data_IF_841361529169
#
_entry.id   IF_841361529169
#
_cell.length_a   1.000
_cell.length_b   1.000
_cell.length_c   1.000
_cell.angle_alpha   90.00
_cell.angle_beta   90.00
_cell.angle_gamma   90.00
#
_symmetry.space_group_name_H-M   'P 1'
#
loop_
_entity.id
_entity.type
_entity.pdbx_description
1 polymer ?
#
# COMPACT_ATOMS: atom_id res chain seq x y z
N UNK A 1 -17.67 -22.96 -8.18
CA UNK A 1 -16.57 -22.60 -8.51
C UNK A 1 -15.73 -21.70 -6.91
N UNK A 2 -14.94 -22.27 -6.94
CA UNK A 2 -14.45 -22.00 -5.65
C UNK A 2 -13.48 -20.15 -6.34
N UNK A 3 -13.61 -19.38 -5.70
CA UNK A 3 -13.79 -17.99 -6.54
C UNK A 3 -11.60 -17.85 -6.82
N UNK A 4 -11.14 -17.16 -7.84
CA UNK A 4 -9.48 -17.03 -7.78
C UNK A 4 -9.67 -15.71 -7.07
N UNK A 5 -8.50 -15.28 -6.44
CA UNK A 5 -7.49 -13.77 -6.08
C UNK A 5 -7.33 -13.53 -7.36
N UNK A 6 -7.05 -12.25 -7.24
CA UNK A 6 -6.87 -11.34 -8.96
C UNK A 6 -6.50 -9.86 -8.31
N UNK A 7 -5.69 -9.44 -9.32
CA UNK A 7 -5.51 -7.95 -9.36
C UNK A 7 -6.68 -7.17 -9.25
N UNK A 8 -6.73 -6.34 -8.26
CA UNK A 8 -7.52 -5.60 -8.28
C UNK A 8 -8.24 -4.28 -9.79
N UNK A 9 -9.11 -4.52 -10.49
CA UNK A 9 -8.76 -3.76 -12.14
C UNK A 9 -8.26 -2.95 -11.79
N UNK A 10 -7.16 -2.68 -12.68
CA UNK A 10 -6.87 -0.95 -12.62
C UNK A 10 -6.64 -0.54 -14.61
N UNK A 11 -6.72 0.36 -14.40
CA UNK A 11 -6.22 0.97 -15.98
C UNK A 11 -5.01 1.49 -16.22
N UNK A 12 -4.26 1.19 -17.62
CA UNK A 12 -3.06 1.55 -17.78
C UNK A 12 -3.30 3.02 -18.79
N UNK A 13 -2.98 4.32 -18.13
CA UNK A 13 -3.66 5.37 -19.10
C UNK A 13 -1.83 6.29 -19.56
N UNK A 14 -1.09 5.55 -19.12
CA UNK A 14 0.26 6.25 -20.28
C UNK A 14 1.79 5.64 -19.68
N UNK A 15 2.26 5.20 -20.30
CA UNK A 15 4.03 4.98 -20.44
C UNK A 15 5.21 6.07 -20.74
N UNK A 16 5.74 6.34 -19.86
CA UNK A 16 6.50 7.35 -19.74
C UNK A 16 7.67 7.10 -20.12
N UNK A 17 8.97 7.45 -20.31
CA UNK A 17 10.48 6.82 -20.72
C UNK A 17 11.36 7.80 -20.06
N UNK A 18 11.01 8.87 -18.95
CA UNK A 18 11.70 9.63 -18.17
C UNK A 18 10.66 10.21 -16.83
N UNK A 19 10.70 9.86 -15.77
CA UNK A 19 10.45 10.19 -15.02
C UNK A 19 11.48 10.84 -13.87
N UNK A 20 11.22 12.28 -12.97
CA UNK A 20 12.50 12.97 -12.06
C UNK A 20 12.32 13.63 -11.40
N UNK A 21 11.27 13.05 -10.71
CA UNK A 21 10.16 14.05 -9.94
C UNK A 21 9.60 12.75 -8.92
N UNK A 22 9.71 13.80 -7.66
CA UNK A 22 8.54 12.94 -6.63
C UNK A 22 7.39 13.17 -6.98
N UNK A 23 6.19 12.10 -7.57
CA UNK A 23 5.29 11.90 -8.00
C UNK A 23 3.76 12.45 -6.88
N UNK A 24 3.08 13.35 -7.82
CA UNK A 24 2.17 14.28 -7.04
C UNK A 24 1.30 13.89 -6.10
N UNK A 25 1.02 12.16 -6.08
CA UNK A 25 0.44 11.47 -4.94
C UNK A 25 1.32 11.45 -4.19
N UNK A 26 2.28 11.58 -3.98
CA UNK A 26 3.34 11.22 -2.96
C UNK A 26 3.21 12.73 -1.89
N UNK A 27 3.73 13.95 -2.53
CA UNK A 27 3.77 15.65 -2.13
C UNK A 27 2.17 15.11 -1.60
N UNK A 28 1.08 15.43 -2.31
CA UNK A 28 -0.06 15.22 -1.48
C UNK A 28 -0.63 14.27 -0.30
N UNK A 29 -0.15 13.51 0.04
CA UNK A 29 0.11 12.84 1.25
C UNK A 29 0.95 13.06 2.30
N UNK A 30 1.37 14.51 2.28
CA UNK A 30 2.85 14.68 2.88
C UNK A 30 4.06 13.91 3.36
N UNK A 31 4.52 13.05 2.24
CA UNK A 31 5.96 12.71 3.22
C UNK A 31 7.06 13.12 2.55
N UNK A 32 7.28 14.26 1.85
CA UNK A 32 8.72 14.82 2.06
C UNK A 32 8.57 15.66 3.41
N UNK A 33 7.71 16.45 3.96
CA UNK A 33 7.35 16.80 5.46
C UNK A 33 8.61 15.91 5.83
N UNK A 34 7.66 14.28 6.23
CA UNK A 34 8.37 13.26 7.19
C UNK A 34 10.18 12.94 6.64
N UNK A 35 10.34 12.88 5.39
CA UNK A 35 11.29 12.77 5.16
C UNK A 35 12.79 13.90 5.38
N UNK A 36 12.18 15.64 5.31
CA UNK A 36 12.58 16.54 5.85
C UNK A 36 13.45 16.15 7.60
N UNK A 37 12.85 15.68 8.13
CA UNK A 37 12.82 15.15 9.58
C UNK A 37 13.89 13.86 9.73
N UNK A 38 14.33 13.45 8.45
CA UNK A 38 15.14 12.29 8.64
C UNK A 38 14.07 10.98 8.28
N UNK A 39 12.91 11.12 8.36
CA UNK A 39 11.99 9.26 8.40
C UNK A 39 11.72 9.58 7.09
N UNK A 40 12.46 8.25 6.49
CA UNK A 40 12.11 7.82 4.84
C UNK A 40 11.98 6.34 4.95
N UNK A 41 12.18 5.80 5.86
CA UNK A 41 11.65 4.17 6.10
C UNK A 41 12.75 2.96 6.18
N UNK A 42 13.93 3.90 6.93
CA UNK A 42 15.51 2.91 6.92
C UNK A 42 14.91 1.84 8.25
N UNK A 43 15.48 0.60 7.28
CA UNK A 43 15.24 -0.67 8.65
C UNK A 43 13.74 -0.98 8.79
N UNK A 44 12.98 -0.47 7.99
CA UNK A 44 11.67 -1.29 7.78
C UNK A 44 11.68 -2.07 6.45
N UNK A 45 10.87 -3.44 6.61
CA UNK A 45 10.99 -4.71 5.31
C UNK A 45 9.43 -4.76 5.26
N UNK A 46 9.20 -4.42 4.09
CA UNK A 46 7.64 -4.35 3.37
C UNK A 46 7.49 -5.61 2.36
N UNK A 47 6.81 -6.38 2.57
CA UNK A 47 6.87 -7.64 1.66
C UNK A 47 5.17 -7.04 0.91
N UNK A 48 5.54 -7.40 -0.58
CA UNK A 48 4.81 -6.85 -1.88
C UNK A 48 4.39 -8.18 -2.37
N UNK A 49 2.99 -8.02 -1.80
CA UNK A 49 2.02 -9.55 -1.99
C UNK A 49 1.76 -9.63 -3.51
N UNK A 50 2.23 -9.29 -4.97
CA UNK A 50 1.71 -9.22 -5.93
C UNK A 50 1.91 -10.38 -6.97
N UNK A 51 2.49 -9.44 -8.65
CA UNK A 51 2.78 -10.42 -9.42
C UNK A 51 3.97 -10.65 -9.89
N UNK A 52 5.14 -9.93 -9.01
CA UNK A 52 6.23 -10.07 -8.64
C UNK A 52 6.56 -8.74 -8.96
N UNK A 53 7.97 -8.45 -9.16
CA UNK A 53 9.19 -7.17 -9.21
C UNK A 53 9.67 -7.52 -10.45
N UNK A 54 10.11 -6.13 -11.75
CA UNK A 54 11.74 -5.73 -12.29
C UNK A 54 12.71 -5.76 -11.34
N UNK A 55 13.24 -6.49 -10.65
CA UNK A 55 14.09 -6.69 -9.39
C UNK A 55 15.89 -6.00 -10.15
N UNK A 56 15.82 -5.71 -11.54
CA UNK A 56 16.94 -4.49 -12.08
C UNK A 56 16.45 -3.44 -12.35
N UNK A 57 15.07 -2.79 -12.00
CA UNK A 57 14.72 -1.75 -12.36
C UNK A 57 15.64 -0.89 -11.56
N UNK A 58 16.26 0.39 -11.81
CA UNK A 58 17.66 0.88 -11.83
C UNK A 58 16.88 1.92 -9.96
N UNK A 59 15.63 2.25 -10.18
CA UNK A 59 14.98 2.87 -9.03
C UNK A 59 14.37 1.63 -7.85
N UNK A 60 14.78 0.62 -7.90
CA UNK A 60 14.07 -0.37 -7.15
C UNK A 60 15.12 -1.78 -6.85
N UNK A 61 16.18 -1.69 -7.58
CA UNK A 61 17.27 -2.85 -7.48
C UNK A 61 17.89 -2.63 -6.22
N UNK A 62 18.13 -1.59 -5.33
CA UNK A 62 19.16 -1.36 -4.24
C UNK A 62 18.00 -1.53 -2.99
N UNK A 63 16.80 -1.49 -3.43
CA UNK A 63 15.72 -1.56 -2.37
C UNK A 63 14.90 -3.00 -2.15
N UNK A 64 15.52 -3.96 -3.20
CA UNK A 64 14.63 -5.26 -3.10
C UNK A 64 15.87 -5.99 -2.42
N UNK A 65 15.18 -6.47 -1.30
CA UNK A 65 16.44 -7.57 -0.16
C UNK A 65 16.17 -8.92 -0.81
N UNK A 66 15.13 -9.57 -1.66
CA UNK A 66 15.09 -10.51 -1.87
C UNK A 66 13.60 -11.44 -2.26
N UNK A 67 13.14 -11.84 -2.63
CA UNK A 67 11.64 -12.61 -3.37
C UNK A 67 11.09 -13.93 -3.53
N UNK A 68 10.09 -14.41 -3.70
CA UNK A 68 9.87 -15.96 -3.54
C UNK A 68 8.90 -15.76 -4.17
N UNK A 69 8.67 -16.41 -5.36
CA UNK A 69 7.70 -16.86 -6.42
C UNK A 69 6.80 -18.26 -5.61
N UNK A 70 5.50 -18.42 -5.61
CA UNK A 70 4.57 -19.07 -4.91
C UNK A 70 3.64 -19.25 -6.23
N UNK A 71 3.66 -18.71 -7.70
CA UNK A 71 2.92 -18.85 -8.55
C UNK A 71 3.72 -20.54 -9.68
N UNK A 72 2.45 -20.68 -10.40
CA UNK A 72 3.22 -21.89 -11.72
C UNK A 72 3.62 -21.36 -12.26
N UNK A 73 3.87 -19.99 -12.62
CA UNK A 73 4.65 -18.91 -13.70
C UNK A 73 6.31 -19.67 -14.01
N UNK A 74 6.85 -19.63 -14.13
CA UNK A 74 8.65 -20.25 -14.47
C UNK A 74 8.28 -21.36 -14.00
N UNK A 75 7.67 -22.80 -14.46
CA UNK A 75 7.73 -23.65 -13.64
C UNK A 75 7.48 -23.92 -12.68
N UNK A 76 7.23 -22.70 -11.82
CA UNK A 76 7.26 -22.85 -10.10
C UNK A 76 8.60 -22.84 -9.75
N UNK A 77 9.56 -22.04 -10.32
CA UNK A 77 10.64 -21.84 -9.83
C UNK A 77 10.49 -20.63 -8.79
N UNK A 78 10.86 -21.07 -7.55
CA UNK A 78 10.68 -20.32 -6.47
C UNK A 78 11.16 -19.02 -6.10
N UNK A 79 12.86 -18.84 -7.07
CA UNK A 79 13.61 -17.18 -6.97
C UNK A 79 13.50 -16.72 -8.15
N UNK A 80 12.29 -17.42 -8.80
CA UNK A 80 12.06 -16.39 -9.99
C UNK A 80 10.45 -15.71 -9.58
N UNK A 81 11.00 -14.02 -9.59
CA UNK A 81 9.85 -13.61 -8.83
C UNK A 81 9.70 -12.17 -10.29
N UNK A 82 10.22 -12.95 -11.58
CA UNK A 82 10.16 -11.47 -12.26
C UNK A 82 8.49 -11.39 -12.78
N UNK A 83 8.07 -9.96 -13.00
CA UNK A 83 6.75 -9.56 -13.43
C UNK A 83 6.23 -9.45 -14.80
N UNK A 84 5.34 -10.00 -15.22
CA UNK A 84 5.15 -10.14 -16.41
C UNK A 84 3.85 -9.00 -16.92
N UNK A 85 3.71 -8.03 -15.75
CA UNK A 85 2.19 -7.72 -15.53
C UNK A 85 2.57 -6.21 -15.91
N UNK A 86 3.13 -6.22 -15.06
CA UNK A 86 3.83 -4.49 -14.40
C UNK A 86 3.24 -3.99 -13.05
N UNK A 87 1.95 -4.80 -12.51
CA UNK A 87 1.82 -3.94 -11.25
C UNK A 87 2.18 -4.26 -10.09
N UNK A 88 3.14 -5.40 -10.18
CA UNK A 88 3.78 -5.38 -8.60
C UNK A 88 5.31 -4.43 -8.66
N UNK A 89 5.62 -4.39 -9.89
CA UNK A 89 6.98 -3.12 -10.09
C UNK A 89 6.30 -1.46 -9.99
N UNK A 90 5.04 -1.48 -10.38
CA UNK A 90 4.20 -0.31 -10.03
C UNK A 90 4.21 0.13 -8.48
N UNK A 91 3.60 -0.70 -8.03
CA UNK A 91 3.30 -1.22 -6.65
C UNK A 91 4.85 -0.92 -5.21
N UNK A 92 5.17 -1.88 -6.21
CA UNK A 92 7.25 -1.26 -5.37
C UNK A 92 7.63 -0.02 -5.94
N UNK A 93 7.28 0.86 -6.65
CA UNK A 93 7.49 2.06 -6.84
C UNK A 93 7.12 2.89 -5.76
N UNK A 94 5.90 2.82 -5.78
CA UNK A 94 5.38 3.73 -5.37
C UNK A 94 5.35 3.54 -3.65
N UNK A 95 5.72 2.34 -3.02
CA UNK A 95 6.79 2.22 -1.54
C UNK A 95 7.51 2.45 -1.71
N UNK A 96 8.75 2.19 -2.18
CA UNK A 96 9.96 2.47 -2.01
C UNK A 96 11.64 2.78 -3.15
N UNK A 97 10.66 3.45 -4.10
CA UNK A 97 11.52 4.01 -5.15
C UNK A 97 12.66 4.65 -4.58
N UNK A 98 13.68 4.92 -5.25
CA UNK A 98 14.82 5.61 -4.82
C UNK A 98 15.27 6.43 -5.97
N UNK A 99 15.43 7.68 -5.72
CA UNK A 99 15.57 8.61 -6.76
C UNK A 99 17.40 8.63 -7.22
N UNK A 100 18.22 7.54 -6.37
CA UNK A 100 19.52 7.50 -6.63
C UNK A 100 20.43 7.17 -8.29
N UNK A 101 19.83 6.88 -8.96
CA UNK A 101 19.75 7.05 -10.28
C UNK A 101 19.08 7.60 -11.07
N UNK A 102 18.73 8.62 -10.92
CA UNK A 102 18.05 9.73 -11.73
C UNK A 102 16.42 9.21 -12.11
N UNK A 103 15.83 8.60 -11.18
CA UNK A 103 14.67 8.04 -11.65
C UNK A 103 13.26 8.63 -10.45
N UNK A 104 12.59 8.42 -10.06
CA UNK A 104 11.16 8.45 -8.90
C UNK A 104 11.58 7.93 -7.89
N UNK A 105 10.61 8.74 -6.59
CA UNK A 105 10.91 8.65 -5.51
C UNK A 105 9.48 7.92 -4.93
N UNK A 106 9.43 6.87 -3.93
CA UNK A 106 8.30 6.08 -3.70
C UNK A 106 8.15 6.48 -2.18
N UNK A 107 7.22 6.30 -1.98
CA UNK A 107 6.70 7.36 0.02
C UNK A 107 7.96 6.92 0.84
N UNK A 108 8.37 5.56 1.13
CA UNK A 108 9.66 5.04 1.98
C UNK A 108 10.98 4.88 0.75
N UNK A 109 11.36 5.95 0.90
CA UNK A 109 13.02 5.71 -0.49
C UNK A 109 13.59 5.01 0.62
N UNK A 110 13.92 4.77 1.84
CA UNK A 110 14.94 3.92 2.36
C UNK A 110 14.23 2.62 2.57
N UNK A 111 13.31 2.28 3.20
CA UNK A 111 12.68 1.04 3.38
C UNK A 111 13.17 0.39 2.19
N UNK A 112 13.28 -1.30 2.43
CA UNK A 112 13.43 -2.60 2.23
C UNK A 112 12.18 -3.57 1.56
N UNK A 113 12.73 -3.89 0.15
CA UNK A 113 11.27 -4.88 -0.53
C UNK A 113 11.30 -6.09 -0.16
N UNK A 114 10.88 -6.98 0.20
CA UNK A 114 10.76 -8.56 -0.08
C UNK A 114 9.59 -8.81 -1.18
N UNK A 115 9.91 -8.96 -2.22
CA UNK A 115 9.01 -9.13 -3.72
C UNK A 115 8.46 -10.82 -2.94
N UNK A 116 6.94 -10.71 -3.03
CA UNK A 116 5.93 -12.13 -2.69
C UNK A 116 5.35 -12.58 -3.91
N UNK A 117 5.44 -13.33 -4.45
CA UNK A 117 4.85 -12.98 -6.28
C UNK A 117 4.16 -14.29 -6.05
N UNK A 118 2.77 -13.53 -5.43
CA UNK A 118 1.37 -14.73 -5.50
C UNK A 118 0.41 -14.72 -6.30
N UNK A 119 0.56 -13.68 -7.95
CA UNK A 119 0.03 -13.72 -9.04
C UNK A 119 0.74 -14.02 -10.06
N UNK A 120 -0.03 -14.76 -10.43
CA UNK A 120 0.46 -15.25 -11.63
C UNK A 120 0.10 -14.66 -13.52
N UNK A 121 1.07 -14.95 -14.08
CA UNK A 121 0.77 -14.60 -15.76
C UNK A 121 0.32 -12.84 -15.89
N UNK A 122 0.26 -12.81 -16.99
CA UNK A 122 -0.10 -11.39 -17.68
C UNK A 122 -1.18 -10.77 -17.12
N UNK A 123 -1.99 -11.55 -16.45
CA UNK A 123 -3.60 -11.45 -16.26
C UNK A 123 -3.88 -10.74 -14.70
N UNK A 124 -2.49 -11.48 -14.17
CA UNK A 124 -2.42 -10.83 -12.40
C UNK A 124 -3.54 -11.90 -11.79
N UNK A 125 -3.50 -12.91 -11.95
CA UNK A 125 -4.83 -13.62 -11.07
C UNK A 125 -3.70 -14.95 -10.23
N UNK A 126 -4.51 -15.38 -9.09
CA UNK A 126 -3.71 -16.41 -8.03
C UNK A 126 -4.53 -16.97 -7.31
N UNK A 127 -4.05 -18.40 -6.81
CA UNK A 127 -4.93 -19.21 -5.90
C UNK A 127 -4.75 -18.63 -4.47
N UNK A 128 -6.10 -18.72 -3.60
CA UNK A 128 -5.67 -18.94 -2.55
C UNK A 128 -4.92 -18.60 -1.85
N UNK A 129 -4.26 -20.15 -1.77
CA UNK A 129 -3.43 -21.24 -1.45
C UNK A 129 -2.06 -20.30 -1.39
N UNK A 130 -1.73 -19.76 -2.84
CA UNK A 130 -0.65 -19.25 -2.98
C UNK A 130 -0.55 -17.52 -2.09
N UNK A 131 -1.56 -17.06 -2.11
CA UNK A 131 -1.56 -15.50 -1.27
C UNK A 131 -1.77 -16.08 0.66
N UNK A 132 -2.13 -16.93 0.92
CA UNK A 132 -1.96 -17.94 2.10
C UNK A 132 -0.50 -18.13 2.33
N UNK A 133 -0.11 -19.22 1.21
CA UNK A 133 1.35 -19.12 1.60
C UNK A 133 2.53 -17.81 1.93
N UNK A 134 2.28 -16.99 1.13
CA UNK A 134 3.01 -15.60 1.07
C UNK A 134 2.69 -14.90 1.93
N UNK A 135 1.44 -14.76 2.81
CA UNK A 135 1.12 -13.92 3.71
C UNK A 135 2.43 -15.06 5.19
N UNK A 136 1.58 -16.02 5.20
CA UNK A 136 2.80 -16.92 5.87
C UNK A 136 4.39 -16.64 5.65
N UNK A 137 5.02 -16.66 4.59
CA UNK A 137 6.42 -16.66 4.74
C UNK A 137 6.35 -15.19 4.84
N UNK A 138 6.05 -14.01 4.33
CA UNK A 138 6.29 -12.83 4.95
C UNK A 138 6.39 -12.73 6.10
N UNK A 139 5.28 -12.98 6.98
CA UNK A 139 5.36 -12.81 8.81
C UNK A 139 6.81 -13.93 9.34
N UNK A 140 7.15 -14.95 8.62
CA UNK A 140 8.15 -16.14 8.88
C UNK A 140 9.54 -15.00 8.87
N UNK A 141 9.34 -14.32 7.82
CA UNK A 141 10.63 -13.56 7.20
C UNK A 141 10.31 -12.51 8.02
N UNK A 142 9.67 -11.80 9.39
CA UNK A 142 9.55 -10.55 9.64
C UNK A 142 9.80 -9.56 9.33
N UNK A 143 8.60 -9.69 8.06
CA UNK A 143 8.32 -8.32 7.61
C UNK A 143 7.54 -7.50 8.08
N UNK A 144 7.69 -5.98 8.62
CA UNK A 144 7.00 -5.60 9.18
C UNK A 144 5.58 -5.20 9.08
N UNK A 145 6.02 -4.92 7.85
CA UNK A 145 4.48 -4.52 6.51
C UNK A 145 4.12 -5.77 5.65
N UNK A 146 2.87 -6.19 5.76
CA UNK A 146 2.74 -6.54 4.14
C UNK A 146 1.74 -5.62 3.73
N UNK A 147 2.05 -5.48 2.32
CA UNK A 147 1.09 -5.22 1.07
C UNK A 147 0.56 -5.90 0.17
N UNK A 148 -0.82 -5.58 0.33
CA UNK A 148 -1.39 -6.52 -0.89
C UNK A 148 -2.66 -5.57 -1.77
N UNK A 149 -2.53 -5.46 -3.04
CA UNK A 149 -3.30 -5.04 -4.19
C UNK A 149 -3.99 -5.98 -4.84
N UNK A 150 -4.22 -6.92 -4.20
CA UNK A 150 -5.25 -7.80 -4.86
C UNK A 150 -6.49 -8.32 -3.94
N UNK A 151 -7.41 -9.05 -4.86
CA UNK A 151 -8.98 -8.97 -4.23
C UNK A 151 -9.29 -10.31 -4.17
N UNK A 152 -10.61 -11.03 -3.75
CA UNK A 152 -11.29 -12.53 -4.08
C UNK A 152 -12.80 -12.04 -3.46
N UNK A 153 -13.89 -12.70 -4.20
CA UNK A 153 -15.23 -12.41 -3.88
C UNK A 153 -15.28 -13.63 -2.86
N UNK A 154 -14.57 -14.14 -2.05
CA UNK A 154 -14.99 -15.09 -1.39
C UNK A 154 -13.57 -15.07 0.29
N UNK A 155 -14.82 -15.22 1.27
CA UNK A 155 -14.73 -15.14 2.88
C UNK A 155 -13.65 -16.74 2.47
N UNK A 156 -12.65 -17.04 2.75
CA UNK A 156 -12.17 -18.30 2.78
C UNK A 156 -11.19 -17.97 4.50
N UNK A 157 -12.03 -18.94 5.10
CA UNK A 157 -11.37 -19.11 6.66
C UNK A 157 -9.86 -19.33 6.66
N UNK A 158 -9.44 -20.41 5.94
CA UNK A 158 -7.57 -20.40 5.94
C UNK A 158 -7.02 -18.40 5.37
N UNK A 159 -7.74 -17.60 4.59
CA UNK A 159 -7.14 -17.12 4.54
C UNK A 159 -7.48 -16.40 5.78
N UNK A 160 -8.55 -15.75 6.17
CA UNK A 160 -8.57 -14.99 7.87
C UNK A 160 -8.14 -15.54 8.68
N UNK A 161 -7.47 -16.66 9.12
CA UNK A 161 -6.31 -17.25 9.83
C UNK A 161 -5.11 -16.96 9.42
N UNK A 162 -4.76 -17.02 8.70
CA UNK A 162 -3.29 -16.55 8.03
C UNK A 162 -2.91 -15.15 7.95
N UNK A 163 -3.51 -14.09 7.95
CA UNK A 163 -3.74 -12.82 8.29
C UNK A 163 -3.66 -12.38 10.01
N UNK A 164 -4.76 -13.36 10.61
CA UNK A 164 -4.91 -13.27 11.91
C UNK A 164 -3.38 -13.57 12.41
N UNK A 165 -2.98 -14.93 12.48
CA UNK A 165 -1.45 -15.22 12.66
C UNK A 165 -0.26 -14.09 12.13
N UNK A 166 -0.31 -13.08 10.96
CA UNK A 166 0.36 -12.01 10.53
C UNK A 166 0.42 -11.09 11.56
N UNK A 167 -1.30 -10.22 11.88
CA UNK A 167 -1.44 -9.69 13.04
C UNK A 167 -1.04 -9.70 14.37
N UNK A 168 -1.32 -10.93 14.60
CA UNK A 168 -0.83 -11.57 15.92
C UNK A 168 1.15 -11.42 16.12
N UNK A 169 1.33 -11.79 15.33
CA UNK A 169 3.12 -11.44 14.93
C UNK A 169 3.68 -10.09 15.03
N UNK A 170 2.92 -9.25 15.13
CA UNK A 170 3.07 -7.74 14.66
C UNK A 170 3.55 -7.38 13.47
N UNK A 171 2.72 -7.73 12.29
CA UNK A 171 3.04 -7.66 11.18
C UNK A 171 1.73 -6.70 10.85
N UNK A 172 2.00 -5.28 10.36
CA UNK A 172 0.82 -4.69 9.80
C UNK A 172 0.53 -4.87 8.63
N UNK A 173 -0.81 -5.67 7.75
CA UNK A 173 -1.65 -5.83 7.46
C UNK A 173 -2.19 -5.24 6.16
N UNK A 174 -1.88 -4.21 5.19
CA UNK A 174 -2.64 -3.46 4.41
C UNK A 174 -3.07 -3.98 2.62
N UNK A 175 -4.15 -3.55 2.83
CA UNK A 175 -5.16 -4.49 1.33
C UNK A 175 -5.74 -3.33 0.65
N UNK A 176 -5.72 -3.05 -0.22
CA UNK A 176 -6.62 -2.23 -1.43
C UNK A 176 -7.97 -2.81 -1.38
N UNK A 177 -8.77 -1.93 -1.04
CA UNK A 177 -10.49 -2.28 -0.48
C UNK A 177 -11.20 -2.96 -1.63
N UNK A 178 -11.15 -2.63 -3.17
CA UNK A 178 -11.33 -3.56 -4.39
C UNK A 178 -12.28 -2.13 -5.32
N UNK A 179 -12.36 -2.56 -6.18
CA UNK A 179 -12.36 -1.74 -7.33
C UNK A 179 -14.20 -1.94 -7.74
N UNK A 180 -14.81 -2.60 -7.36
CA UNK A 180 -16.15 -2.75 -7.72
C UNK A 180 -17.03 -2.08 -7.28
N UNK A 181 -16.70 -0.77 -6.56
CA UNK A 181 -17.94 0.43 -6.68
C UNK A 181 -18.57 0.87 -7.16
N UNK A 182 -19.74 1.35 -7.12
CA UNK A 182 -20.67 1.98 -8.15
C UNK A 182 -20.88 3.14 -7.96
N UNK A 183 -20.21 3.81 -6.98
CA UNK A 183 -19.91 5.87 -6.02
C UNK A 183 -21.63 5.63 -5.84
N UNK A 184 -22.20 4.71 -5.35
CA UNK A 184 -23.04 4.95 -4.46
C UNK A 184 -22.80 3.90 -2.59
N UNK A 185 -23.11 5.05 -1.88
CA UNK A 185 -22.25 4.69 -0.21
C UNK A 185 -23.49 3.96 0.48
N UNK A 186 -24.70 3.76 -0.38
CA UNK A 186 -25.77 2.76 0.43
C UNK A 186 -25.59 1.15 0.09
N UNK A 187 -24.96 1.05 -1.46
CA UNK A 187 -24.64 -0.31 -1.71
C UNK A 187 -22.96 -0.76 -1.41
N UNK A 188 -23.02 -2.02 -0.65
CA UNK A 188 -21.97 -2.53 -0.10
C UNK A 188 -21.11 -3.72 -1.00
N UNK A 189 -20.03 -3.47 -1.03
CA UNK A 189 -19.07 -4.36 -2.10
C UNK A 189 -18.21 -4.53 -0.64
N UNK A 190 -18.06 -6.14 -1.20
CA UNK A 190 -16.34 -6.93 -0.17
C UNK A 190 -15.78 -7.33 -1.26
N UNK A 191 -14.18 -7.35 -0.49
CA UNK A 191 -13.25 -7.79 -1.39
C UNK A 191 -12.25 -8.33 -0.25
N UNK A 192 -11.93 -9.38 -0.16
CA UNK A 192 -11.08 -10.39 1.12
C UNK A 192 -9.78 -10.48 -0.17
N UNK A 193 -8.64 -10.47 0.79
CA UNK A 193 -8.60 -10.19 2.10
C UNK A 193 -9.07 -8.79 3.03
N UNK A 194 -9.27 -7.84 2.05
CA UNK A 194 -9.50 -6.23 2.91
C UNK A 194 -10.69 -6.03 3.74
N UNK A 195 -11.82 -6.59 3.17
CA UNK A 195 -13.03 -7.18 4.38
C UNK A 195 -13.27 -8.07 6.03
N UNK A 196 -11.41 -8.03 6.47
CA UNK A 196 -11.21 -8.74 7.27
C UNK A 196 -10.97 -7.31 8.25
N UNK A 197 -11.87 -7.28 9.50
CA UNK A 197 -11.06 -6.24 9.72
C UNK A 197 -9.71 -5.89 10.78
N UNK A 198 -8.91 -7.00 10.70
CA UNK A 198 -7.75 -7.00 11.10
C UNK A 198 -6.71 -6.56 10.13
N UNK A 199 -7.80 -5.91 8.50
CA UNK A 199 -6.59 -5.99 7.89
C UNK A 199 -6.95 -3.96 7.62
N UNK A 200 -5.81 -3.37 7.55
CA UNK A 200 -6.02 -2.12 6.98
C UNK A 200 -6.66 -2.28 5.56
N UNK A 201 -7.79 -1.89 5.14
CA UNK A 201 -8.08 -1.81 4.17
C UNK A 201 -8.67 -0.39 3.62
N UNK A 202 -7.73 -0.16 2.10
CA UNK A 202 -7.35 1.11 2.11
C UNK A 202 -8.54 1.38 0.60
N UNK A 203 -9.39 2.86 0.71
CA UNK A 203 -9.93 3.18 -0.15
C UNK A 203 -9.41 3.95 -1.54
N UNK A 204 -9.75 4.69 -2.80
CA UNK A 204 -8.92 5.26 -3.65
C UNK A 204 -9.97 6.45 -3.85
N UNK A 205 -9.05 7.31 -3.52
CA UNK A 205 -9.26 9.10 -4.07
C UNK A 205 -8.87 10.08 -5.33
N UNK A 206 -9.45 10.47 -5.78
CA UNK A 206 -8.87 11.09 -6.65
C UNK A 206 -7.55 12.46 -6.05
N UNK A 207 -6.89 13.39 -7.28
CA UNK A 207 -5.96 14.12 -6.00
C UNK A 207 -6.82 15.57 -5.60
N UNK A 208 -8.23 15.54 -5.89
CA UNK A 208 -9.38 16.38 -5.58
C UNK A 208 -9.71 15.99 -4.14
N UNK A 209 -9.20 14.49 -3.38
CA UNK A 209 -9.53 14.06 -2.60
C UNK A 209 -10.99 13.74 -2.30
N UNK A 210 -11.43 13.11 -3.20
CA UNK A 210 -12.85 12.69 -3.35
C UNK A 210 -12.66 11.69 -4.45
N UNK A 211 -13.81 10.55 -3.03
CA UNK A 211 -13.80 9.14 -3.41
C UNK A 211 -13.52 8.46 -4.77
N UNK A 212 -13.15 7.68 -5.23
CA UNK A 212 -13.03 7.38 -6.30
C UNK A 212 -14.09 6.47 -6.91
N UNK A 213 -15.12 6.36 -7.72
CA UNK A 213 -16.16 5.92 -8.45
C UNK A 213 -16.14 4.42 -8.35
N UNK A 214 -15.43 4.20 -8.43
CA UNK A 214 -14.86 2.51 -8.35
C UNK A 214 -14.31 1.81 -6.93
N UNK A 215 -14.24 2.74 -6.05
CA UNK A 215 -13.94 2.17 -4.63
C UNK A 215 -15.21 1.57 -4.21
N UNK A 216 -14.99 0.28 -4.06
CA UNK A 216 -15.82 -0.13 -2.70
C UNK A 216 -16.21 0.55 -1.43
N UNK A 217 -16.99 0.03 -0.98
CA UNK A 217 -17.96 0.85 -0.18
C UNK A 217 -18.40 -0.15 0.92
N UNK A 218 -17.98 -0.34 2.43
CA UNK A 218 -18.68 -0.97 3.65
C UNK A 218 -17.74 -0.43 5.06
N UNK A 219 -18.49 -1.34 5.82
CA UNK A 219 -18.05 -0.41 7.10
C UNK A 219 -16.93 -0.70 7.73
N UNK A 220 -15.71 -1.74 6.52
CA UNK A 220 -14.50 -1.85 6.69
C UNK A 220 -13.13 -1.08 6.28
N UNK A 221 -13.72 -0.21 6.01
CA UNK A 221 -12.69 0.65 5.24
C UNK A 221 -12.18 1.38 6.59
N UNK A 222 -10.52 1.58 6.47
CA UNK A 222 -9.85 2.46 7.39
C UNK A 222 -9.70 3.30 7.25
N UNK A 223 -9.16 3.82 5.58
CA UNK A 223 -8.71 5.10 5.15
C UNK A 223 -8.67 4.87 3.94
N UNK A 224 -8.29 6.04 3.11
CA UNK A 224 -7.93 6.58 1.93
C UNK A 224 -6.74 7.18 1.01
N UNK A 225 -6.58 7.01 0.14
CA UNK A 225 -5.13 7.44 -0.19
C UNK A 225 -5.17 7.98 -2.00
N UNK A 226 -4.68 8.52 -2.70
CA UNK A 226 -4.64 8.60 -3.53
C UNK A 226 -4.49 7.47 -4.92
N UNK A 227 -5.23 6.95 -5.38
CA UNK A 227 -5.34 5.98 -6.45
C UNK A 227 -5.61 6.33 -7.71
N UNK A 228 -5.68 7.67 -8.27
CA UNK A 228 -6.07 7.45 -9.63
C UNK A 228 -5.11 8.58 -10.61
N UNK A 229 -4.57 7.93 -11.78
CA UNK A 229 -3.48 8.36 -12.27
C UNK A 229 -2.23 8.72 -11.74
N UNK A 230 -2.10 7.65 -11.21
CA UNK A 230 -0.57 7.25 -10.14
C UNK A 230 0.85 6.90 -10.74
N UNK A 231 1.71 7.83 -10.82
CA UNK A 231 2.93 7.30 -11.47
C UNK A 231 3.72 6.80 -10.72
N UNK A 232 4.35 5.45 -11.32
CA UNK A 232 5.47 4.69 -10.88
C UNK A 232 6.26 4.01 -11.63
N UNK A 233 7.04 3.37 -11.45
CA UNK A 233 7.86 2.13 -11.85
C UNK A 233 6.99 1.08 -12.53
N UNK A 234 7.29 0.96 -13.79
CA UNK A 234 7.18 -0.33 -15.14
C UNK A 234 8.37 -1.04 -15.26
N UNK A 235 8.03 -2.87 -15.66
CA UNK A 235 9.38 -3.02 -16.07
C UNK A 235 10.15 -2.84 -17.56
N UNK A 236 11.30 -2.84 -17.46
CA UNK A 236 12.30 -2.48 -18.06
C UNK A 236 12.40 -1.50 -18.40
N UNK A 237 12.90 -0.91 -16.82
CA UNK A 237 13.34 0.78 -17.09
C UNK A 237 12.33 1.80 -17.23
N UNK A 238 10.96 1.21 -17.08
CA UNK A 238 10.20 2.25 -17.46
C UNK A 238 9.46 3.00 -16.85
N UNK A 239 8.57 4.09 -16.70
CA UNK A 239 7.34 4.54 -15.88
C UNK A 239 5.81 4.45 -16.29
N UNK A 240 4.98 4.41 -15.79
CA UNK A 240 3.54 4.76 -16.12
C UNK A 240 2.18 5.12 -15.32
N UNK A 241 1.59 5.24 -15.67
CA UNK A 241 0.69 5.70 -14.36
C UNK A 241 -0.99 4.45 -15.14
N UNK A 242 -1.18 4.26 -13.22
CA UNK A 242 -1.91 3.27 -13.13
C UNK A 242 -3.22 4.07 -12.61
N UNK A 243 -4.69 3.73 -12.46
CA UNK A 243 -5.89 3.48 -10.84
C UNK A 243 -6.29 2.69 -11.00
N UNK A 244 -6.82 2.75 -9.64
CA UNK A 244 -7.19 1.64 -8.79
C UNK A 244 -6.55 1.77 -7.58
N UNK A 245 -7.81 1.22 -6.50
CA UNK A 245 -7.84 0.64 -5.14
C UNK A 245 -6.19 0.26 -4.92
N UNK A 246 -5.64 -0.79 -5.97
CA UNK A 246 -4.04 -1.09 -5.67
C UNK A 246 -3.38 0.08 -6.02
N UNK A 247 -3.54 1.36 -6.50
CA UNK A 247 -2.54 2.31 -6.18
C UNK A 247 -2.44 3.17 -4.87
N UNK A 248 -3.49 3.22 -3.91
CA UNK A 248 -4.17 3.68 -3.44
C UNK A 248 -2.99 2.79 -1.87
N UNK A 249 -3.22 1.89 -1.58
CA UNK A 249 -2.69 0.55 -0.32
C UNK A 249 -1.13 0.70 -0.69
N UNK A 250 -0.43 0.78 -1.74
CA UNK A 250 1.38 0.86 -1.47
C UNK A 250 1.43 2.79 -0.87
N UNK A 251 0.70 3.33 -1.03
CA UNK A 251 1.27 4.52 -0.24
C UNK A 251 0.75 4.48 1.17
N UNK A 252 -0.10 3.88 1.81
CA UNK A 252 -0.43 3.31 3.20
C UNK A 252 0.70 3.07 3.60
N UNK A 253 1.07 1.74 2.94
CA UNK A 253 2.37 1.18 3.06
C UNK A 253 3.41 1.64 3.25
N UNK A 254 3.87 2.35 2.56
CA UNK A 254 5.09 3.52 2.98
C UNK A 254 5.00 4.21 3.34
N UNK A 255 3.74 5.17 4.14
CA UNK A 255 3.67 5.38 5.03
C UNK A 255 3.83 4.94 6.42
N UNK A 256 3.10 3.86 6.32
CA UNK A 256 3.59 2.77 7.66
C UNK A 256 4.93 2.96 8.01
N UNK A 257 5.72 3.10 7.09
CA UNK A 257 7.18 2.67 7.04
C UNK A 257 7.88 3.89 7.79
N UNK A 258 7.47 5.14 7.39
CA UNK A 258 8.31 6.54 8.41
C UNK A 258 7.17 6.90 9.13
N UNK A 259 6.23 6.85 9.35
CA UNK A 259 5.23 6.78 10.59
C UNK A 259 5.98 5.79 11.49
N UNK A 260 6.76 4.54 11.27
CA UNK A 260 6.92 3.22 12.64
C UNK A 260 8.49 4.11 12.80
N UNK A 261 9.35 5.22 11.94
CA UNK A 261 10.81 5.16 11.96
C UNK A 261 10.43 6.70 12.83
N UNK A 262 9.38 7.49 12.86
CA UNK A 262 8.84 8.83 13.27
C UNK A 262 8.75 8.34 14.86
N UNK A 263 7.82 7.91 15.26
CA UNK A 263 6.88 7.24 16.54
C UNK A 263 7.52 6.37 17.11
N UNK A 264 8.61 5.58 17.02
CA UNK A 264 9.67 4.89 17.53
C UNK A 264 10.94 5.70 18.57
N UNK A 265 11.22 6.83 17.42
CA UNK A 265 12.29 7.67 17.79
C UNK A 265 11.47 8.74 19.10
N UNK A 266 10.12 9.28 18.65
CA UNK A 266 9.15 9.70 19.49
C UNK A 266 9.55 9.24 21.10
N UNK A 267 8.83 7.82 21.16
CA UNK A 267 8.21 7.37 22.01
C UNK A 267 9.63 6.28 23.02
N UNK A 268 10.76 6.57 22.22
CA UNK A 268 12.25 6.03 22.36
C UNK A 268 11.94 4.34 22.65
N UNK A 269 10.79 3.70 22.02
CA UNK A 269 10.71 2.33 22.44
C UNK A 269 10.24 1.96 21.03
N UNK A 270 9.98 0.18 20.55
CA UNK A 270 9.38 -0.12 19.68
C UNK A 270 7.29 0.37 19.59
N UNK A 271 6.84 0.53 18.68
CA UNK A 271 5.99 -0.10 18.82
C UNK A 271 5.03 -1.42 18.09
N UNK A 272 3.59 -2.08 18.84
CA UNK A 272 3.30 -2.74 18.57
C UNK A 272 2.58 -2.47 17.24
N UNK A 273 1.85 -3.25 17.01
CA UNK A 273 0.92 -3.40 15.49
C UNK A 273 -0.41 -2.49 16.04
N UNK A 274 -1.20 -2.29 16.90
CA UNK A 274 -2.17 -1.96 17.16
C UNK A 274 -1.92 -0.04 17.49
N UNK A 275 -0.30 -0.03 18.09
CA UNK A 275 0.00 1.39 18.52
C UNK A 275 0.16 2.28 17.16
N UNK A 276 1.06 1.52 15.93
CA UNK A 276 1.22 1.90 15.25
C UNK A 276 -0.10 2.39 14.06
N UNK A 277 -1.15 1.37 13.90
CA UNK A 277 -2.08 1.64 13.58
C UNK A 277 -3.09 3.01 13.85
N UNK A 278 -3.11 3.12 15.35
CA UNK A 278 -3.32 4.26 15.83
C UNK A 278 -2.72 5.37 15.76
N UNK A 279 -1.26 5.43 15.43
CA UNK A 279 -0.31 6.81 14.43
C UNK A 279 -0.98 6.55 13.26
N UNK A 280 -1.31 6.00 12.57
CA UNK A 280 -1.89 5.93 11.32
C UNK A 280 -3.03 6.63 11.11
N UNK A 281 -3.95 6.42 12.05
CA UNK A 281 -5.26 7.12 12.04
C UNK A 281 -5.29 8.42 12.72
N UNK A 282 -4.45 8.64 13.35
CA UNK A 282 -4.25 10.17 13.51
C UNK A 282 -3.51 10.86 12.61
N UNK A 283 -2.93 10.29 11.54
CA UNK A 283 -2.46 11.07 10.37
C UNK A 283 -3.45 10.63 9.59
N UNK A 284 -4.94 11.09 9.62
CA UNK A 284 -5.79 11.05 8.45
C UNK A 284 -6.46 12.43 8.53
N UNK A 285 -6.83 13.41 7.50
CA UNK A 285 -7.92 14.18 7.56
C UNK A 285 -8.99 13.89 7.05
N UNK A 286 -10.05 13.96 7.84
CA UNK A 286 -11.09 13.46 8.31
C UNK A 286 -12.26 14.74 6.27
N UNK A 287 -12.78 13.63 5.58
CA UNK A 287 -13.40 13.80 4.31
C UNK A 287 -14.87 13.97 5.16
N UNK A 288 -15.70 14.55 4.53
CA UNK A 288 -16.94 15.08 4.38
C UNK A 288 -17.69 14.12 3.80
N UNK A 289 -17.37 13.24 3.16
CA UNK A 289 -17.92 11.66 2.27
C UNK A 289 -18.13 10.32 3.90
N UNK A 290 -19.00 9.40 3.25
CA UNK A 290 -19.43 8.81 4.14
C UNK A 290 -17.84 7.60 4.48
N UNK A 291 -18.04 7.19 6.24
CA UNK A 291 -17.16 7.16 6.58
C UNK A 291 -17.06 5.28 5.54
N UNK A 292 -18.21 4.91 5.10
CA UNK A 292 -18.37 3.34 4.59
C UNK A 292 -17.67 3.54 2.80
N UNK A 293 -17.28 4.97 2.27
CA UNK A 293 -16.12 5.19 1.29
C UNK A 293 -14.68 5.36 1.92
N UNK A 294 -14.73 6.05 2.90
CA UNK A 294 -13.52 7.01 3.33
C UNK A 294 -12.89 6.82 4.07
N UNK A 295 -13.27 5.98 4.93
CA UNK A 295 -12.90 5.47 6.69
C UNK A 295 -12.83 6.85 7.12
N UNK A 296 -11.56 6.77 7.74
CA UNK A 296 -11.46 7.79 9.00
C UNK A 296 -10.56 8.90 8.02
N UNK A 297 -10.62 9.15 7.10
CA UNK A 297 -10.76 10.07 5.72
C UNK A 297 -9.03 9.91 4.84
N UNK A 298 -8.73 11.12 4.21
CA UNK A 298 -7.53 11.16 3.58
C UNK A 298 -6.28 10.66 4.22
N UNK A 299 -5.09 10.13 3.72
CA UNK A 299 -4.01 9.71 4.67
C UNK A 299 -3.52 10.85 4.48
N UNK A 300 -2.46 11.75 5.22
CA UNK A 300 -2.28 13.28 5.50
C UNK A 300 -1.14 13.16 6.42
N UNK A 301 0.07 13.30 6.22
CA UNK A 301 1.21 12.74 7.26
C UNK A 301 1.55 13.77 8.42
N UNK A 302 1.09 14.74 8.07
CA UNK A 302 1.62 16.00 8.69
C UNK A 302 0.03 16.26 9.34
N UNK A 303 -0.85 15.66 9.63
CA UNK A 303 -2.35 16.47 10.30
C UNK A 303 -1.88 16.54 11.59
N UNK A 304 -0.63 15.80 12.65
CA UNK A 304 -0.78 15.92 13.86
C UNK A 304 0.05 17.49 14.29
N UNK A 305 0.50 18.18 13.22
CA UNK A 305 1.10 19.33 12.85
C UNK A 305 0.25 20.31 12.82
N UNK A 306 -0.34 20.19 11.65
CA UNK A 306 -1.63 20.74 11.46
C UNK A 306 -2.50 21.31 12.68
N UNK A 307 -2.97 20.23 13.34
CA UNK A 307 -4.14 20.31 14.89
C UNK A 307 -2.68 21.44 15.82
N UNK A 308 -1.43 20.89 16.09
CA UNK A 308 -0.80 21.85 16.94
C UNK A 308 -0.95 23.77 16.33
N UNK A 309 -0.45 23.68 15.62
CA UNK A 309 -0.69 25.04 14.63
C UNK A 309 -1.85 25.81 15.17
N UNK A 310 -3.20 24.50 14.63
CA UNK A 310 -4.70 25.35 15.22
C UNK A 310 -4.80 25.83 16.31
N UNK A 311 -4.24 24.97 17.67
CA UNK A 311 -4.72 25.07 18.98
C UNK A 311 -4.17 26.11 19.55
N UNK A 312 -2.40 26.14 19.08
CA UNK A 312 -1.47 27.39 19.34
C UNK A 312 -2.30 28.56 18.75
N UNK A 313 -3.31 28.51 17.23
CA UNK A 313 -3.91 29.94 17.18
C UNK A 313 -4.77 30.15 17.45
N UNK A 314 -5.79 29.35 18.13
CA UNK A 314 -6.72 30.07 18.79
C UNK A 314 -6.49 30.37 20.71
N UNK A 315 -5.63 29.58 21.22
CA UNK A 315 -4.59 30.35 22.23
C UNK A 315 -4.53 31.34 22.26
N UNK A 316 -3.68 32.44 21.44
CA UNK A 316 -3.38 33.83 21.15
C UNK A 316 -4.12 34.64 20.91
N UNK A 317 -5.61 33.97 19.83
CA UNK A 317 -6.70 34.82 20.14
C UNK A 317 -7.17 35.05 21.17
N UNK A 318 -7.17 33.94 22.10
CA UNK A 318 -8.04 34.08 23.45
C UNK A 318 -7.57 35.05 24.18
N UNK A 319 -6.19 35.86 24.09
CA UNK A 319 -5.39 36.71 25.01
C UNK A 319 -5.97 38.02 24.10
#
# INVERSE_FOLDING_TARGET
MKGDIRLIPYEVKANVMEAKETPESIQEIKAPELWSSGFKGKGITIAVLDTGCDTEHPDLKDQIIGGKNFTDDDNGDADNVKDYNGHGTHVAGTIAATDQNGGILGVAPEAKLLIVKVLGGENGSGKYEWIINGINYAAEQKADIISMSLGGPSNEPALQEAIQNAVKSGVLVVCAAGNEGDGDERTEEFSYPAAYNEVIAVGSVSLARESSEFSNANKEIDLVAPGEDILSTLPNHKYGRLTGTSMAAPHVSGALAIIKNAEEEAFQRKLTEPEVYAQLVRRTLPLKQSKTLVGNGFLYLTAPEVLLEKTLEADLLSL
#
